data_IF_976621413962
#
_entry.id   IF_976621413962
#
_cell.length_a   1.000
_cell.length_b   1.000
_cell.length_c   1.000
_cell.angle_alpha   90.00
_cell.angle_beta   90.00
_cell.angle_gamma   90.00
#
_symmetry.space_group_name_H-M   'P 1'
#
loop_
_entity.id
_entity.type
_entity.pdbx_description
1 polymer ?
#
# COMPACT_ATOMS: atom_id res chain seq x y z
N UNK A 1 44.94 21.40 -9.03
CA UNK A 1 44.32 21.35 -10.51
C UNK A 1 43.12 21.61 -10.63
N UNK A 2 42.57 22.92 -10.94
CA UNK A 2 40.98 22.84 -11.77
C UNK A 2 39.97 21.69 -12.26
N UNK A 3 41.08 21.38 -13.00
CA UNK A 3 40.49 19.94 -13.84
C UNK A 3 40.24 18.49 -13.01
N UNK A 4 41.08 18.61 -11.29
CA UNK A 4 40.88 17.51 -10.99
C UNK A 4 39.86 17.59 -9.95
N UNK A 5 39.52 18.71 -9.27
CA UNK A 5 38.12 19.17 -8.58
C UNK A 5 37.15 18.92 -9.28
N UNK A 6 37.02 18.98 -10.45
CA UNK A 6 35.46 19.33 -11.84
C UNK A 6 35.66 17.30 -11.44
N UNK A 7 36.56 16.50 -11.70
CA UNK A 7 36.06 15.35 -11.85
C UNK A 7 35.67 14.87 -10.57
N UNK A 8 36.46 15.33 -9.31
CA UNK A 8 35.42 14.84 -8.07
C UNK A 8 34.21 15.03 -7.69
N UNK A 9 33.74 16.50 -8.14
CA UNK A 9 32.41 16.97 -8.40
C UNK A 9 31.44 15.78 -9.21
N UNK A 10 31.95 15.55 -10.14
CA UNK A 10 31.20 14.60 -11.12
C UNK A 10 31.16 13.49 -10.56
N UNK A 11 31.52 12.76 -10.04
CA UNK A 11 32.17 11.60 -9.06
C UNK A 11 30.65 11.69 -8.39
N UNK A 12 30.76 12.59 -6.89
CA UNK A 12 30.13 12.84 -5.85
C UNK A 12 28.58 13.06 -7.03
N UNK A 13 28.44 13.76 -7.91
CA UNK A 13 27.14 13.62 -9.16
C UNK A 13 26.69 12.95 -9.06
N UNK A 14 27.45 11.79 -9.69
CA UNK A 14 26.76 10.45 -10.03
C UNK A 14 26.23 9.26 -9.25
N UNK A 15 27.25 9.74 -8.05
CA UNK A 15 26.95 8.62 -6.96
C UNK A 15 25.75 8.99 -6.48
N UNK A 16 25.49 10.48 -5.94
CA UNK A 16 24.39 10.66 -5.47
C UNK A 16 23.10 10.61 -6.20
N UNK A 17 23.05 10.42 -7.59
CA UNK A 17 21.51 10.18 -8.73
C UNK A 17 21.90 9.11 -8.66
N UNK A 18 22.77 7.68 -8.29
CA UNK A 18 22.47 6.24 -8.71
C UNK A 18 22.40 5.93 -7.35
N UNK A 19 22.78 6.54 -6.21
CA UNK A 19 21.57 6.05 -4.74
C UNK A 19 20.71 6.44 -4.91
N UNK A 20 20.09 7.76 -5.24
CA UNK A 20 18.58 8.13 -5.44
C UNK A 20 17.92 7.26 -5.97
N UNK A 21 18.61 6.55 -7.35
CA UNK A 21 18.15 5.61 -8.30
C UNK A 21 17.82 4.60 -7.44
N UNK A 22 18.54 3.84 -6.71
CA UNK A 22 18.65 2.78 -6.27
C UNK A 22 17.90 2.71 -5.21
N UNK A 23 17.96 3.75 -4.55
CA UNK A 23 16.18 4.33 -3.48
C UNK A 23 15.35 4.21 -3.86
N UNK A 24 14.86 4.74 -5.15
CA UNK A 24 14.02 4.68 -6.46
C UNK A 24 13.31 3.27 -6.48
N UNK A 25 14.51 2.65 -6.54
CA UNK A 25 13.82 1.20 -7.37
C UNK A 25 13.88 0.31 -6.06
N UNK A 26 14.58 0.45 -4.94
CA UNK A 26 14.05 0.03 -3.61
C UNK A 26 12.73 0.33 -2.65
N UNK A 27 12.34 1.56 -4.10
CA UNK A 27 10.61 1.94 -3.17
C UNK A 27 9.88 1.42 -4.42
N UNK A 28 10.08 0.61 -5.23
CA UNK A 28 9.39 0.12 -6.53
C UNK A 28 9.30 -0.84 -5.94
N UNK A 29 8.16 -1.09 -5.10
CA UNK A 29 7.27 -2.37 -5.06
C UNK A 29 6.86 -3.10 -6.48
N UNK A 30 6.77 -3.96 -6.94
CA UNK A 30 6.59 -4.58 -7.69
C UNK A 30 4.83 -4.80 -8.39
N UNK A 31 4.54 -4.75 -6.67
CA UNK A 31 3.00 -4.96 -6.68
C UNK A 31 2.25 -4.00 -7.08
N UNK A 32 1.98 -4.61 -8.62
CA UNK A 32 0.71 -3.58 -9.21
C UNK A 32 -0.61 -3.74 -8.97
N UNK A 33 -0.94 -4.88 -8.18
CA UNK A 33 -2.39 -5.54 -7.87
C UNK A 33 -2.33 -6.22 -6.79
N UNK A 34 -3.73 -5.95 -5.70
CA UNK A 34 -3.62 -6.93 -4.99
C UNK A 34 -4.59 -7.73 -5.14
N UNK A 35 -4.79 -8.69 -4.59
CA UNK A 35 -6.57 -9.21 -4.61
C UNK A 35 -6.70 -9.80 -2.95
N UNK A 36 -7.97 -9.43 -2.65
CA UNK A 36 -8.51 -9.63 -1.24
C UNK A 36 -9.21 -10.52 -2.00
N UNK A 37 -9.22 -12.15 -0.84
CA UNK A 37 -9.83 -13.03 -1.19
C UNK A 37 -10.70 -13.55 -0.19
N UNK A 38 -11.75 -14.27 0.84
CA UNK A 38 -12.06 -15.29 1.90
C UNK A 38 -13.30 -14.62 2.22
N UNK A 39 -13.84 -14.79 2.75
CA UNK A 39 -15.11 -14.97 3.55
C UNK A 39 -15.45 -13.93 4.81
N UNK A 40 -16.53 -12.84 4.32
CA UNK A 40 -16.67 -11.66 5.21
C UNK A 40 -18.40 -11.72 5.31
N UNK A 41 -18.24 -11.66 6.80
CA UNK A 41 -19.67 -11.49 6.77
C UNK A 41 -20.33 -10.78 6.83
N UNK A 42 -19.88 -9.04 6.76
CA UNK A 42 -20.69 -8.06 6.49
C UNK A 42 -20.24 -6.91 5.61
N UNK A 43 -18.81 -7.01 5.18
CA UNK A 43 -18.06 -6.44 4.09
C UNK A 43 -17.59 -7.08 3.01
N UNK A 44 -18.59 -8.00 2.68
CA UNK A 44 -18.25 -8.66 1.67
C UNK A 44 -17.62 -7.90 0.03
N UNK A 45 -19.02 -7.02 -0.16
CA UNK A 45 -18.27 -6.13 -1.35
C UNK A 45 -17.06 -5.59 -1.30
N UNK A 46 -16.00 -5.31 -0.55
CA UNK A 46 -14.67 -5.09 -0.33
C UNK A 46 -13.69 -6.55 -0.72
N UNK A 47 -14.39 -7.33 -1.20
CA UNK A 47 -13.37 -8.38 -1.45
C UNK A 47 -13.43 -8.25 -3.47
N UNK A 48 -11.97 -9.06 -3.25
CA UNK A 48 -11.65 -9.06 -5.26
C UNK A 48 -10.44 -7.89 -5.36
N UNK A 49 -10.62 -7.43 -6.68
CA UNK A 49 -8.88 -7.10 -7.31
C UNK A 49 -8.69 -5.56 -7.08
N UNK A 50 -7.80 -5.06 -6.73
CA UNK A 50 -7.39 -3.53 -6.11
C UNK A 50 -5.88 -3.26 -7.25
N UNK A 51 -6.01 -2.35 -8.03
CA UNK A 51 -5.07 -2.04 -8.95
C UNK A 51 -4.21 -0.74 -8.04
N UNK A 52 -3.15 -0.69 -7.94
CA UNK A 52 -2.33 0.41 -7.69
C UNK A 52 -2.74 1.37 -8.52
N UNK A 53 -2.67 2.72 -7.44
CA UNK A 53 -2.80 4.13 -8.47
C UNK A 53 -1.45 4.69 -8.85
N UNK A 54 -0.88 4.73 -9.91
CA UNK A 54 0.27 5.33 -10.21
C UNK A 54 0.50 6.94 -9.31
N UNK A 55 1.71 6.98 -9.14
CA UNK A 55 1.80 8.28 -8.90
C UNK A 55 1.21 8.96 -7.08
N UNK A 56 0.00 7.87 -6.72
CA UNK A 56 -0.26 8.14 -5.75
C UNK A 56 0.09 7.43 -4.35
N UNK A 57 0.05 8.74 -3.51
CA UNK A 57 1.06 8.06 -2.17
C UNK A 57 0.13 8.54 -0.92
N UNK A 58 -0.33 8.12 -0.18
CA UNK A 58 -0.64 8.54 1.47
C UNK A 58 0.09 7.78 2.82
N UNK A 59 1.05 8.58 3.21
CA UNK A 59 1.64 8.53 4.17
C UNK A 59 2.65 7.77 3.43
N UNK A 60 3.41 8.03 2.57
CA UNK A 60 4.54 7.98 1.96
C UNK A 60 4.26 6.45 1.09
N UNK A 61 3.05 5.77 2.09
CA UNK A 61 2.71 4.69 1.40
C UNK A 61 1.50 4.25 -0.03
N UNK A 62 2.10 3.13 -0.80
CA UNK A 62 0.89 3.35 -2.07
C UNK A 62 -0.62 3.24 -1.98
N UNK A 63 -1.49 3.58 -2.88
CA UNK A 63 -3.14 3.42 -3.06
C UNK A 63 -3.08 2.01 -3.63
N UNK A 64 -4.23 1.48 -3.22
CA UNK A 64 -4.91 0.54 -4.35
C UNK A 64 -6.50 0.72 -4.66
N UNK A 65 -7.28 0.54 -5.77
CA UNK A 65 -8.14 1.32 -5.77
C UNK A 65 -9.04 -0.39 -6.16
N UNK A 66 -10.36 -0.52 -5.88
CA UNK A 66 -10.62 -1.68 -6.62
C UNK A 66 -11.31 -1.49 -7.83
N UNK A 67 -11.04 -2.63 -8.62
CA UNK A 67 -11.77 -2.90 -10.24
C UNK A 67 -13.05 -2.58 -10.42
N UNK A 68 -14.11 -2.89 -9.47
CA UNK A 68 -15.40 -2.90 -10.27
C UNK A 68 -15.78 -1.85 -9.50
N UNK A 69 -15.00 -0.98 -7.96
CA UNK A 69 -16.31 -0.14 -6.97
C UNK A 69 -15.18 1.05 -7.02
N UNK A 70 -15.98 2.23 -7.71
CA UNK A 70 -15.79 3.67 -7.83
C UNK A 70 -14.43 4.24 -6.26
N UNK A 71 -15.73 3.78 -5.62
CA UNK A 71 -15.19 4.46 -4.06
C UNK A 71 -14.91 3.27 -3.15
N UNK A 72 -13.69 2.77 -3.84
CA UNK A 72 -13.01 1.47 -2.56
C UNK A 72 -12.24 1.89 -2.86
N UNK A 73 -10.89 2.02 -1.37
CA UNK A 73 -9.72 1.94 -1.49
C UNK A 73 -8.91 0.94 -0.58
N UNK A 74 -7.86 0.60 -0.70
CA UNK A 74 -6.99 0.35 0.32
C UNK A 74 -6.09 0.99 0.50
N UNK A 75 -5.48 1.62 1.32
CA UNK A 75 -4.94 3.09 2.07
C UNK A 75 -4.06 2.56 3.44
N UNK A 76 -2.92 3.46 3.66
CA UNK A 76 -2.49 3.11 5.32
C UNK A 76 -2.59 4.27 6.11
N UNK A 77 -3.33 4.04 7.06
CA UNK A 77 -3.28 5.17 7.97
C UNK A 77 -2.45 5.68 8.88
N UNK A 78 -0.99 5.75 8.46
CA UNK A 78 -0.08 5.82 8.93
C UNK A 78 0.21 6.42 10.54
N UNK A 79 1.53 6.30 11.20
CA UNK A 79 1.88 6.38 12.71
C UNK A 79 2.93 4.98 12.28
N UNK A 80 3.62 4.71 13.75
CA UNK A 80 4.69 3.44 13.68
C UNK A 80 3.65 2.08 13.92
N UNK A 81 2.40 2.50 14.20
CA UNK A 81 1.57 1.20 14.24
C UNK A 81 0.52 1.52 13.38
N UNK A 82 0.34 1.79 12.30
CA UNK A 82 -0.61 1.82 11.80
C UNK A 82 -1.16 0.90 10.89
N UNK A 83 -2.47 1.35 10.64
CA UNK A 83 -3.04 -0.44 9.60
C UNK A 83 -3.36 -0.01 8.11
N UNK A 84 -3.44 -0.81 8.01
CA UNK A 84 -3.90 -1.18 6.01
C UNK A 84 -5.68 -1.09 5.88
N UNK A 85 -6.10 -0.11 5.55
CA UNK A 85 -7.55 -0.49 5.67
C UNK A 85 -8.19 -0.47 4.53
N UNK A 86 -9.58 -0.69 4.55
CA UNK A 86 -10.20 -0.84 3.44
C UNK A 86 -11.16 0.44 3.34
N UNK A 87 -11.15 1.92 2.51
CA UNK A 87 -12.01 2.96 2.70
C UNK A 87 -12.35 3.29 1.58
N UNK A 88 -13.54 4.33 1.73
CA UNK A 88 -14.30 5.37 1.15
C UNK A 88 -12.86 6.15 0.54
N UNK A 89 -12.56 6.68 -0.85
CA UNK A 89 -12.24 7.75 -0.99
C UNK A 89 -11.85 9.06 -0.38
N UNK A 90 -13.42 10.00 0.19
CA UNK A 90 -13.16 10.64 1.30
C UNK A 90 -12.28 10.38 2.86
N UNK A 91 -12.35 9.46 3.03
CA UNK A 91 -11.37 8.33 4.23
C UNK A 91 -10.16 8.03 3.96
N UNK A 92 -9.21 8.25 3.03
CA UNK A 92 -7.97 7.91 2.49
C UNK A 92 -7.12 8.16 3.58
N UNK A 93 -6.34 7.21 4.50
CA UNK A 93 -5.28 7.55 4.81
C UNK A 93 -6.13 8.15 6.90
N UNK A 94 -7.30 8.05 6.87
CA UNK A 94 -7.20 8.62 8.29
C UNK A 94 -7.44 7.04 8.62
N UNK A 95 -7.90 7.35 10.08
CA UNK A 95 -8.19 5.67 10.79
C UNK A 95 -9.83 5.31 10.71
N UNK A 96 -10.67 5.81 9.50
CA UNK A 96 -11.83 5.06 9.03
C UNK A 96 -11.82 4.39 7.94
N UNK A 97 -12.56 2.92 8.11
CA UNK A 97 -12.60 1.83 7.08
C UNK A 97 -13.47 0.98 7.89
N UNK A 98 -13.62 0.02 6.98
CA UNK A 98 -14.58 -1.17 7.01
C UNK A 98 -13.81 -2.47 7.06
N UNK A 99 -12.75 -2.51 6.61
CA UNK A 99 -12.09 -4.24 7.17
C UNK A 99 -10.41 -3.29 6.67
N UNK A 100 -9.33 -4.20 7.87
CA UNK A 100 -8.15 -3.82 7.41
C UNK A 100 -7.22 -5.02 8.41
N UNK A 101 -6.14 -4.52 8.79
CA UNK A 101 -5.07 -5.62 8.84
C UNK A 101 -4.11 -4.49 9.87
N UNK A 102 -3.62 -4.78 10.88
CA UNK A 102 -2.64 -3.70 11.96
C UNK A 102 -1.21 -4.10 10.75
N UNK A 103 -0.25 -3.05 10.58
CA UNK A 103 0.84 -3.15 9.71
C UNK A 103 2.56 -2.86 10.55
N UNK A 104 2.89 -3.44 10.71
CA UNK A 104 4.64 -3.73 10.76
C UNK A 104 5.39 -2.37 9.53
N UNK A 105 4.46 -1.60 9.17
CA UNK A 105 5.35 -0.30 8.84
C UNK A 105 5.69 -1.14 7.13
N UNK A 106 5.17 -2.12 6.44
CA UNK A 106 5.34 -2.53 5.80
C UNK A 106 5.22 -1.27 4.26
N UNK A 107 5.08 -1.64 3.07
CA UNK A 107 4.82 -0.89 2.25
C UNK A 107 3.79 -1.69 1.02
N UNK A 108 3.36 -2.72 1.93
CA UNK A 108 1.99 -3.66 1.12
C UNK A 108 1.34 -4.00 2.58
N UNK A 109 0.24 -3.98 2.43
CA UNK A 109 -0.67 -5.09 3.46
C UNK A 109 -0.17 -6.84 3.07
N UNK A 110 0.16 -7.21 4.51
CA UNK A 110 0.67 -8.59 4.48
C UNK A 110 -0.36 -10.29 4.40
N UNK A 111 -0.50 -11.03 3.79
CA UNK A 111 -1.33 -12.36 4.31
C UNK A 111 -1.03 -12.42 5.57
N UNK A 112 -1.71 -12.28 6.52
CA UNK A 112 -1.85 -13.08 8.00
C UNK A 112 -2.81 -13.57 8.32
N UNK A 113 -3.81 -13.84 9.65
CA UNK A 113 -4.92 -14.78 9.35
C UNK A 113 -5.42 -13.67 10.48
N UNK A 114 -5.23 -12.36 10.57
CA UNK A 114 -5.59 -10.79 11.65
C UNK A 114 -6.56 -9.88 10.94
N UNK A 115 -6.95 -10.37 10.06
CA UNK A 115 -8.03 -9.09 8.99
C UNK A 115 -8.83 -9.01 10.31
N UNK A 116 -9.09 -7.70 10.23
CA UNK A 116 -10.49 -7.49 10.75
C UNK A 116 -11.68 -6.91 10.35
N UNK A 117 -13.11 -7.23 9.81
CA UNK A 117 -14.07 -6.10 9.41
C UNK A 117 -15.33 -5.63 10.68
N UNK A 118 -15.46 -4.61 9.95
CA UNK A 118 -16.56 -3.68 11.32
C UNK A 118 -18.09 -4.04 10.72
N UNK A 119 -19.16 -4.32 11.89
CA UNK A 119 -20.37 -4.59 11.16
C UNK A 119 -20.94 -3.55 10.74
N UNK A 120 -22.06 -3.54 9.67
CA UNK A 120 -22.81 -2.38 9.17
C UNK A 120 -23.65 -1.57 10.56
N UNK A 121 -22.79 -0.25 10.62
CA UNK A 121 -23.23 0.45 11.61
C UNK A 121 -21.96 0.92 12.80
N UNK A 122 -20.72 0.44 12.15
CA UNK A 122 -19.54 0.33 13.25
C UNK A 122 -19.45 0.00 14.33
N UNK A 123 -18.17 0.05 14.88
CA UNK A 123 -17.43 -1.02 15.96
C UNK A 123 -18.39 -2.07 16.97
N UNK A 124 -17.82 -2.65 16.97
CA UNK A 124 -16.88 -3.58 17.67
C UNK A 124 -16.16 -4.49 15.75
N UNK A 125 -15.20 -3.91 15.97
CA UNK A 125 -14.43 -4.93 15.03
C UNK A 125 -13.90 -6.56 15.28
N UNK A 126 -13.71 -7.10 14.27
CA UNK A 126 -14.19 -8.56 14.78
C UNK A 126 -13.19 -9.00 13.37
N UNK A 127 -12.08 -10.65 13.61
CA UNK A 127 -11.47 -11.39 12.85
C UNK A 127 -12.34 -11.38 12.02
N UNK A 128 -11.55 -12.11 10.99
CA UNK A 128 -12.30 -12.53 9.53
C UNK A 128 -11.68 -13.26 8.83
N UNK A 129 -11.95 -14.12 8.02
CA UNK A 129 -11.19 -15.02 7.34
C UNK A 129 -10.84 -14.36 5.80
N UNK A 130 -9.99 -13.49 5.92
CA UNK A 130 -9.73 -12.68 4.88
C UNK A 130 -7.78 -12.97 4.44
N UNK A 131 -7.73 -13.06 3.39
CA UNK A 131 -6.57 -13.08 2.63
C UNK A 131 -6.31 -12.00 1.85
N UNK A 132 -4.97 -11.52 2.00
CA UNK A 132 -4.33 -10.56 0.61
C UNK A 132 -3.17 -11.16 -0.12
N UNK A 133 -3.30 -11.28 -1.68
CA UNK A 133 -2.11 -11.52 -2.24
C UNK A 133 -1.71 -10.57 -3.17
N UNK A 134 -0.65 -10.45 -3.14
CA UNK A 134 -0.12 -9.46 -4.06
C UNK A 134 0.44 -10.52 -5.66
N UNK A 135 -0.76 -9.70 -6.51
CA UNK A 135 -0.38 -10.14 -7.75
C UNK A 135 1.08 -9.52 -8.61
N UNK A 136 1.91 -9.83 -8.75
CA UNK A 136 2.99 -9.30 -9.50
C UNK A 136 2.64 -9.74 -10.91
N UNK A 137 2.68 -8.74 -11.89
CA UNK A 137 2.70 -8.69 -13.37
C UNK A 137 4.09 -9.26 -13.69
N UNK A 138 5.06 -9.83 -13.80
CA UNK A 138 6.07 -10.17 -14.28
C UNK A 138 5.52 -9.41 -15.73
N UNK A 139 6.29 -8.00 -16.51
CA UNK A 139 6.56 -7.97 -17.93
C UNK A 139 7.40 -8.68 -18.77
N UNK A 140 6.78 -9.39 -19.08
CA UNK A 140 7.98 -10.23 -20.32
C UNK A 140 9.38 -9.98 -20.83
#
# INVERSE_FOLDING_TARGET
>A
TALAKALEDALEAVLSKASRAEEDARQLDPTRSLKLEGSLMYQSEWLGVYNRIEGTRIHGKPVWRHSSGADKFVAYTGGVSGAWLCQSEAALGTCRGYLGIESNGTMQPESSSAWKEVAVGGRPWRECAVTITSVYHHEP
#
